data_IF_372243163909
#
_entry.id   IF_372243163909
#
_cell.length_a   1.000
_cell.length_b   1.000
_cell.length_c   1.000
_cell.angle_alpha   90.00
_cell.angle_beta   90.00
_cell.angle_gamma   90.00
#
_symmetry.space_group_name_H-M   'P 1'
#
loop_
_entity.id
_entity.type
_entity.pdbx_description
1 polymer ?
#
# COMPACT_ATOMS: atom_id res chain seq x y z
N UNK A 1 -20.51 -22.20 6.52
CA UNK A 1 -19.78 -21.11 6.86
C UNK A 1 -18.70 -21.02 7.78
N UNK A 2 -17.11 -21.93 7.42
CA UNK A 2 -16.74 -22.28 9.17
C UNK A 2 -15.22 -22.40 8.25
N UNK A 3 -14.80 -22.06 6.85
CA UNK A 3 -13.84 -22.43 5.78
C UNK A 3 -12.88 -21.08 6.02
N UNK A 4 -13.14 -20.39 6.42
CA UNK A 4 -12.34 -18.98 6.73
C UNK A 4 -11.39 -18.82 7.71
N UNK A 5 -11.83 -19.27 8.47
CA UNK A 5 -11.32 -18.87 10.12
C UNK A 5 -9.98 -19.94 10.17
N UNK A 6 -10.32 -21.21 9.77
CA UNK A 6 -9.24 -22.38 9.41
C UNK A 6 -7.91 -22.10 8.78
N UNK A 7 -8.42 -21.75 7.49
CA UNK A 7 -7.31 -20.92 6.69
C UNK A 7 -6.32 -20.45 7.23
N UNK A 8 -6.79 -18.88 7.89
CA UNK A 8 -5.91 -17.75 8.42
C UNK A 8 -5.45 -18.43 9.99
N UNK A 9 -5.93 -19.27 10.69
CA UNK A 9 -4.88 -20.20 11.45
C UNK A 9 -3.94 -20.67 11.08
N UNK A 10 -3.74 -22.00 9.75
CA UNK A 10 -2.79 -22.24 9.01
C UNK A 10 -1.65 -21.75 8.51
N UNK A 11 -2.52 -20.78 7.98
CA UNK A 11 -1.11 -19.34 7.71
C UNK A 11 -0.08 -19.07 8.77
N UNK A 12 -0.69 -18.49 9.41
CA UNK A 12 0.34 -18.73 11.03
C UNK A 12 1.30 -19.34 12.02
N UNK A 13 0.59 -20.57 11.18
CA UNK A 13 2.15 -21.90 11.90
C UNK A 13 2.89 -21.82 11.23
N UNK A 14 3.34 -21.25 9.73
CA UNK A 14 3.94 -21.58 8.68
C UNK A 14 4.81 -20.15 8.98
N UNK A 15 6.34 -20.34 8.00
CA UNK A 15 7.13 -19.01 7.58
C UNK A 15 6.19 -17.75 7.59
N UNK A 16 4.85 -17.51 7.63
CA UNK A 16 4.34 -16.66 7.09
C UNK A 16 3.61 -15.81 8.39
N UNK A 17 3.59 -16.87 9.23
CA UNK A 17 3.65 -15.97 10.53
C UNK A 17 4.50 -15.69 11.11
N UNK A 18 5.90 -15.89 10.67
CA UNK A 18 7.30 -15.40 11.08
C UNK A 18 7.52 -14.12 10.46
N UNK A 19 6.76 -13.97 9.27
CA UNK A 19 7.07 -12.89 8.19
C UNK A 19 5.90 -11.83 8.88
N UNK A 20 4.83 -12.76 9.34
CA UNK A 20 3.51 -11.46 9.81
C UNK A 20 4.09 -10.72 11.15
N UNK A 21 4.85 -11.18 11.95
CA UNK A 21 5.72 -10.43 13.15
C UNK A 21 6.82 -10.07 12.89
N UNK A 22 7.58 -9.69 12.03
CA UNK A 22 8.91 -9.44 11.71
C UNK A 22 8.49 -7.82 11.33
N UNK A 23 9.87 -7.10 11.46
CA UNK A 23 10.46 -5.83 11.38
C UNK A 23 9.59 -5.27 10.27
N UNK A 24 9.31 -4.16 10.04
CA UNK A 24 8.85 -3.02 9.01
C UNK A 24 9.54 -3.24 7.51
N UNK A 25 10.88 -3.36 7.91
CA UNK A 25 12.15 -3.37 6.37
C UNK A 25 12.05 -4.86 5.83
N UNK A 26 11.67 -5.83 6.92
CA UNK A 26 11.46 -7.31 6.22
C UNK A 26 10.00 -7.67 5.58
N UNK A 27 9.39 -6.90 6.47
CA UNK A 27 7.77 -7.16 5.96
C UNK A 27 7.55 -6.45 4.16
N UNK A 28 8.49 -5.39 4.29
CA UNK A 28 8.55 -4.51 2.71
C UNK A 28 9.46 -5.07 1.90
N UNK A 29 10.34 -6.04 2.08
CA UNK A 29 10.99 -6.43 1.29
C UNK A 29 10.09 -8.00 0.81
N UNK A 30 9.60 -8.37 1.64
CA UNK A 30 8.75 -9.83 1.15
C UNK A 30 7.18 -9.23 0.62
N UNK A 31 6.15 -7.88 0.68
CA UNK A 31 5.72 -7.37 -0.03
C UNK A 31 6.61 -7.40 -1.63
N UNK A 32 7.71 -6.58 -1.71
CA UNK A 32 7.48 -6.12 -3.38
C UNK A 32 8.44 -7.25 -3.82
N UNK A 33 8.58 -8.38 -2.95
CA UNK A 33 8.80 -9.96 -3.57
C UNK A 33 7.54 -10.35 -4.11
N UNK A 34 6.14 -10.17 -3.51
CA UNK A 34 5.64 -10.64 -3.87
C UNK A 34 4.70 -9.79 -4.90
N UNK A 35 4.51 -8.71 -4.79
CA UNK A 35 4.47 -7.52 -6.00
C UNK A 35 5.18 -8.16 -7.06
N UNK A 36 6.12 -8.34 -7.13
CA UNK A 36 7.30 -8.65 -8.09
C UNK A 36 6.61 -10.03 -9.16
N UNK A 37 6.26 -11.06 -8.23
CA UNK A 37 5.76 -12.35 -8.37
C UNK A 37 4.56 -12.59 -9.26
N UNK A 38 3.48 -11.42 -8.75
CA UNK A 38 2.04 -10.84 -9.16
C UNK A 38 2.33 -10.58 -10.62
N UNK A 39 2.69 -9.25 -10.53
CA UNK A 39 3.10 -8.70 -11.96
C UNK A 39 4.14 -9.13 -13.15
N UNK A 40 4.62 -10.12 -12.63
CA UNK A 40 5.58 -10.71 -13.45
C UNK A 40 5.18 -12.01 -14.30
N UNK A 41 3.56 -12.41 -13.87
CA UNK A 41 2.82 -13.55 -14.78
C UNK A 41 2.50 -13.14 -16.01
N UNK A 42 2.35 -14.51 -17.04
CA UNK A 42 2.67 -13.67 -18.36
C UNK A 42 0.81 -14.10 -18.38
N UNK A 43 0.61 -13.24 -19.04
CA UNK A 43 -1.09 -13.07 -19.23
C UNK A 43 -1.64 -14.06 -20.14
N UNK A 44 -0.99 -14.93 -21.10
CA UNK A 44 -1.51 -15.84 -21.55
C UNK A 44 -1.32 -17.01 -20.50
N UNK A 45 -0.45 -16.87 -20.43
CA UNK A 45 -0.28 -18.49 -19.07
C UNK A 45 -1.41 -18.26 -18.09
N UNK A 46 -1.98 -17.17 -17.65
CA UNK A 46 -2.43 -16.88 -16.81
C UNK A 46 -3.77 -17.00 -17.55
N UNK A 47 -4.56 -16.65 -18.30
CA UNK A 47 -5.94 -16.76 -19.36
C UNK A 47 -5.89 -18.31 -19.77
N UNK A 48 -4.73 -19.20 -19.52
CA UNK A 48 -4.89 -21.03 -20.07
C UNK A 48 -5.19 -21.67 -18.54
N UNK A 49 -4.96 -21.08 -17.66
CA UNK A 49 -5.01 -21.61 -16.27
C UNK A 49 -6.13 -21.14 -15.09
N UNK A 50 -6.68 -19.69 -15.53
CA UNK A 50 -7.72 -19.27 -15.10
C UNK A 50 -8.58 -18.58 -16.24
N UNK A 51 -9.98 -18.58 -15.53
CA UNK A 51 -11.16 -17.89 -16.42
C UNK A 51 -11.18 -16.14 -16.12
N UNK A 52 -11.75 -15.36 -16.88
CA UNK A 52 -12.10 -14.06 -17.17
C UNK A 52 -12.85 -13.42 -15.64
N UNK A 53 -13.59 -14.49 -15.19
CA UNK A 53 -14.56 -14.16 -13.64
C UNK A 53 -13.44 -14.31 -12.68
N UNK A 54 -12.59 -14.89 -13.10
CA UNK A 54 -11.48 -15.38 -12.16
C UNK A 54 -10.65 -14.28 -11.44
N UNK A 55 -10.16 -13.40 -12.76
CA UNK A 55 -9.10 -12.59 -13.16
C UNK A 55 -9.60 -11.18 -13.23
N UNK A 56 -10.75 -11.46 -13.05
CA UNK A 56 -11.88 -9.88 -12.23
C UNK A 56 -11.81 -10.10 -10.96
N UNK A 57 -11.85 -10.95 -10.40
CA UNK A 57 -12.26 -11.46 -8.63
C UNK A 57 -10.55 -10.96 -8.09
N UNK A 58 -9.83 -11.51 -8.74
CA UNK A 58 -8.13 -11.00 -8.20
C UNK A 58 -7.98 -9.52 -8.57
N UNK A 59 -8.25 -8.86 -9.52
CA UNK A 59 -7.81 -7.59 -10.27
C UNK A 59 -8.69 -6.92 -8.81
N UNK A 60 -10.07 -6.89 -8.36
CA UNK A 60 -10.60 -6.41 -7.19
C UNK A 60 -9.79 -6.62 -5.66
N UNK A 61 -9.28 -7.50 -5.92
CA UNK A 61 -8.39 -8.22 -4.88
C UNK A 61 -7.13 -6.82 -4.30
N UNK A 62 -6.64 -7.07 -5.37
CA UNK A 62 -5.26 -6.05 -5.85
C UNK A 62 -5.44 -4.82 -5.23
N UNK A 63 -7.14 -4.44 -5.89
CA UNK A 63 -7.00 -2.90 -5.68
C UNK A 63 -7.66 -2.60 -4.05
N UNK A 64 -8.08 -3.53 -3.48
CA UNK A 64 -8.18 -3.29 -2.16
C UNK A 64 -6.83 -3.67 -1.44
N UNK A 65 -5.90 -4.37 -1.84
CA UNK A 65 -4.72 -4.19 -1.03
C UNK A 65 -4.07 -2.88 -1.85
N UNK A 66 -4.11 -2.25 -2.59
CA UNK A 66 -3.55 -0.96 -3.47
C UNK A 66 -4.36 -0.11 -2.69
N UNK A 67 -5.65 0.39 -2.03
CA UNK A 67 -6.38 1.09 -0.93
C UNK A 67 -5.53 1.11 0.30
N UNK A 68 -5.64 -0.03 0.48
CA UNK A 68 -5.16 0.02 2.34
C UNK A 68 -3.75 0.54 2.27
N UNK A 69 -3.01 0.02 1.23
CA UNK A 69 -1.26 0.45 1.27
C UNK A 69 -1.06 1.54 1.05
N UNK A 70 -2.33 2.43 0.25
CA UNK A 70 -1.78 3.67 -0.40
C UNK A 70 -2.57 4.50 1.45
N UNK A 71 -3.67 4.24 1.68
CA UNK A 71 -3.72 4.85 3.04
C UNK A 71 -2.64 4.55 4.21
N UNK A 72 -2.20 3.25 4.31
CA UNK A 72 -0.73 3.07 5.40
C UNK A 72 0.29 4.27 4.65
N UNK A 73 0.66 4.25 3.67
CA UNK A 73 1.11 5.15 2.93
C UNK A 73 1.08 6.80 3.40
N UNK A 74 -0.12 7.52 2.96
CA UNK A 74 0.11 8.72 3.43
C UNK A 74 -0.38 9.13 4.97
N UNK A 75 -0.02 7.74 6.01
CA UNK A 75 0.36 8.07 7.07
C UNK A 75 1.63 7.90 7.76
N UNK A 76 2.48 7.65 6.43
CA UNK A 76 3.66 7.55 6.36
C UNK A 76 4.18 9.12 5.69
N UNK A 77 3.75 9.57 5.06
CA UNK A 77 3.81 10.72 4.55
C UNK A 77 3.75 11.83 5.58
N UNK A 78 2.32 11.78 6.45
CA UNK A 78 2.35 12.65 7.40
C UNK A 78 3.46 12.86 8.58
N UNK A 79 4.00 11.50 8.81
CA UNK A 79 4.67 11.45 9.92
C UNK A 79 5.97 12.47 9.63
N UNK A 80 6.80 11.67 7.69
CA UNK A 80 7.72 12.37 7.21
C UNK A 80 7.77 13.79 7.17
N UNK A 81 6.58 14.40 7.11
CA UNK A 81 6.20 15.92 6.80
C UNK A 81 6.40 16.67 7.99
N UNK A 82 6.18 15.93 8.96
CA UNK A 82 6.31 16.19 10.48
C UNK A 82 7.61 16.08 10.81
N UNK A 83 7.91 14.80 10.51
CA UNK A 83 9.56 15.38 11.40
C UNK A 83 10.37 16.42 9.99
N UNK A 84 10.30 16.31 9.45
CA UNK A 84 10.73 17.77 8.87
C UNK A 84 12.42 17.65 8.24
N UNK A 85 12.86 16.74 8.03
CA UNK A 85 13.95 16.11 7.47
C UNK A 85 14.30 15.85 5.73
N UNK A 86 13.08 15.87 5.54
CA UNK A 86 12.95 15.93 4.33
C UNK A 86 13.60 17.78 3.65
N UNK A 87 13.70 18.37 4.38
CA UNK A 87 13.70 19.84 3.67
C UNK A 87 15.48 19.78 3.48
N UNK A 88 16.07 18.82 4.30
CA UNK A 88 17.42 18.50 4.18
C UNK A 88 18.02 17.34 3.36
N UNK A 89 17.30 17.20 2.28
CA UNK A 89 17.65 16.52 1.25
C UNK A 89 18.75 17.07 0.00
N UNK A 90 19.47 16.55 -0.22
CA UNK A 90 19.77 16.82 -1.57
C UNK A 90 19.58 17.79 -2.49
N UNK A 91 18.33 17.41 -2.71
CA UNK A 91 17.40 17.76 -3.33
C UNK A 91 16.91 19.91 -3.43
N UNK A 92 17.18 19.96 -1.63
CA UNK A 92 16.68 21.29 -1.62
C UNK A 92 15.07 21.90 -1.85
N UNK A 93 13.84 20.55 -1.45
CA UNK A 93 12.79 20.92 -1.88
C UNK A 93 12.08 22.37 -1.25
N UNK A 94 11.70 23.36 -1.83
CA UNK A 94 10.93 24.57 -1.32
C UNK A 94 9.69 24.17 -0.48
N UNK A 95 8.89 22.96 -0.76
CA UNK A 95 7.72 22.37 -0.21
C UNK A 95 7.62 20.98 -0.28
N UNK A 96 7.21 20.40 0.71
CA UNK A 96 6.97 18.73 0.66
C UNK A 96 6.19 18.38 0.10
N UNK A 97 5.47 18.74 -0.83
CA UNK A 97 4.88 18.20 -1.78
C UNK A 97 5.72 18.05 -3.07
N UNK A 98 6.98 19.35 -3.45
CA UNK A 98 8.08 19.01 -4.33
C UNK A 98 9.04 18.06 -3.68
N UNK A 99 9.24 17.85 -2.34
CA UNK A 99 9.99 16.50 -1.61
C UNK A 99 9.16 15.20 -2.76
N UNK A 100 7.85 14.71 -2.18
CA UNK A 100 6.79 14.28 -2.47
C UNK A 100 6.99 13.48 -4.07
N UNK A 101 6.83 14.69 -4.89
CA UNK A 101 7.23 14.40 -6.49
C UNK A 101 8.23 13.91 -6.96
N UNK A 102 9.68 14.85 -6.13
CA UNK A 102 11.18 14.02 -6.95
C UNK A 102 11.05 12.85 -6.30
N UNK A 103 10.77 12.50 -5.06
CA UNK A 103 10.81 10.57 -4.41
C UNK A 103 9.96 9.81 -5.48
N UNK A 104 9.13 10.37 -5.59
CA UNK A 104 8.10 8.97 -5.92
C UNK A 104 7.90 9.45 -7.50
N UNK A 105 8.70 10.21 -8.15
CA UNK A 105 8.52 10.26 -9.53
C UNK A 105 7.60 10.57 -10.51
N UNK A 106 6.66 11.63 -9.48
CA UNK A 106 5.08 11.69 -9.93
C UNK A 106 5.07 13.18 -10.02
N UNK A 107 3.81 13.64 -10.85
CA UNK A 107 3.41 14.84 -10.84
C UNK A 107 3.64 15.78 -9.53
N UNK A 108 4.06 17.32 -9.71
CA UNK A 108 3.81 17.80 -8.29
C UNK A 108 2.29 17.98 -8.54
N UNK A 109 1.23 18.26 -9.03
CA UNK A 109 -0.23 17.91 -9.37
C UNK A 109 -0.48 16.79 -8.54
N UNK A 110 -0.31 15.63 -8.67
CA UNK A 110 -0.40 14.59 -7.96
C UNK A 110 0.19 14.29 -6.38
N UNK A 111 1.44 14.67 -6.11
CA UNK A 111 2.16 15.20 -4.96
C UNK A 111 0.66 15.97 -3.87
N UNK A 112 1.02 16.94 -4.48
CA UNK A 112 -0.09 17.69 -3.93
C UNK A 112 -1.08 17.58 -3.80
N UNK A 113 -2.30 16.87 -4.40
CA UNK A 113 -3.13 15.71 -4.14
C UNK A 113 -3.07 14.78 -2.82
N UNK A 114 -1.56 14.25 -2.55
CA UNK A 114 -1.53 13.08 -1.96
C UNK A 114 -1.14 13.95 -0.48
N UNK A 115 -0.21 14.66 -0.48
CA UNK A 115 -0.08 15.63 0.72
C UNK A 115 -1.56 16.54 1.44
N UNK A 116 -2.44 16.75 0.81
CA UNK A 116 -3.27 17.01 0.97
C UNK A 116 -4.13 15.99 2.11
N UNK A 117 -4.56 14.82 1.33
CA UNK A 117 -5.41 13.57 1.72
C UNK A 117 -4.27 13.21 2.70
N UNK A 118 -3.36 13.51 2.47
CA UNK A 118 -2.32 12.29 4.34
C UNK A 118 -2.75 13.65 5.35
N UNK A 119 -2.87 15.04 4.76
CA UNK A 119 -3.05 15.95 6.36
C UNK A 119 -4.30 15.76 6.55
N UNK A 120 -5.38 15.60 5.93
CA UNK A 120 -6.69 15.60 6.23
C UNK A 120 -6.96 14.15 7.23
N UNK A 121 -6.43 12.62 6.69
CA UNK A 121 -6.27 11.72 7.10
C UNK A 121 -5.47 11.72 8.66
N UNK A 122 -4.65 12.82 8.80
CA UNK A 122 -4.26 13.09 10.25
C UNK A 122 -4.79 13.81 11.01
N UNK A 123 -5.25 14.68 11.05
CA UNK A 123 -6.19 16.04 11.21
C UNK A 123 -7.73 16.02 11.50
N UNK A 124 -8.09 15.34 10.73
CA UNK A 124 -9.71 15.16 10.67
C UNK A 124 -10.82 14.10 10.58
N UNK A 125 -10.12 12.84 10.65
CA UNK A 125 -11.01 11.83 10.11
C UNK A 125 -10.11 10.35 10.98
N UNK A 126 -10.39 9.90 11.98
CA UNK A 126 -9.89 9.17 12.58
C UNK A 126 -10.66 7.55 11.41
N UNK A 127 -11.71 7.79 11.89
CA UNK A 127 -13.16 6.60 10.79
C UNK A 127 -12.55 6.46 9.52
N UNK A 128 -12.43 7.25 8.80
CA UNK A 128 -11.84 7.17 7.12
C UNK A 128 -10.54 6.02 7.26
N UNK A 129 -9.66 6.94 8.33
CA UNK A 129 -8.34 5.87 8.33
C UNK A 129 -8.40 4.63 8.54
N UNK A 130 -9.14 4.18 9.38
CA UNK A 130 -9.92 3.25 9.73
C UNK A 130 -9.98 1.93 8.69
N UNK A 131 -11.27 3.19 7.62
CA UNK A 131 -12.19 2.39 6.52
C UNK A 131 -11.20 2.09 5.28
N UNK A 132 -10.10 3.15 5.19
CA UNK A 132 -9.17 3.19 4.21
C UNK A 132 -8.22 2.25 3.96
N UNK A 133 -7.49 1.96 5.71
CA UNK A 133 -6.61 0.56 5.93
C UNK A 133 -7.48 -0.23 5.99
N UNK A 134 -8.87 -0.48 5.91
CA UNK A 134 -9.45 -1.99 5.77
C UNK A 134 -10.04 -1.94 4.04
N UNK A 135 -9.18 -0.92 3.70
CA UNK A 135 -9.50 -1.02 1.79
C UNK A 135 -11.12 -1.34 1.98
N UNK A 136 -12.00 -0.68 2.24
CA UNK A 136 -13.82 -0.20 2.40
C UNK A 136 -14.20 0.63 1.83
N UNK A 137 -12.73 1.41 1.62
CA UNK A 137 -13.23 3.22 0.73
C UNK A 137 -11.56 2.94 -0.25
N UNK A 138 -11.78 3.60 -1.31
CA UNK A 138 -10.94 4.38 -2.03
C UNK A 138 -10.22 5.38 -1.59
N UNK A 139 -9.01 6.21 -2.20
CA UNK A 139 -8.81 7.60 -2.16
C UNK A 139 -9.63 8.35 -2.95
#
# INVERSE_FOLDING_TARGET
MTDLTTRTDTLRASPLGELLEADLPTRLAALEALCEAVAGGDIQDERDQHTGPELGRASVRVHRACARLTGKRYQWLAVEETDGLWATSAFHPRTYASHVAHTHGISYRNASQMVRLARQLRDEIPRFGAALRAGTIGP
#
